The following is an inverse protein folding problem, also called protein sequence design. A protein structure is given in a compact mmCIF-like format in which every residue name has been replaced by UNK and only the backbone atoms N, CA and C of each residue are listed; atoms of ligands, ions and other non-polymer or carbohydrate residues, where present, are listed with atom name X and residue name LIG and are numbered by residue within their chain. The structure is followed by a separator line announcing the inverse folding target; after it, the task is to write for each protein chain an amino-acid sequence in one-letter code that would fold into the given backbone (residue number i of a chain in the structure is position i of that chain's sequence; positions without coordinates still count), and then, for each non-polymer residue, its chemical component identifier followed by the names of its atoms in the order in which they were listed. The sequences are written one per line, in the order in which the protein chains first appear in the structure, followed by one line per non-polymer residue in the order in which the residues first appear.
data_IF_064363027827
#
_entry.id   IF_064363027827
#
_cell.length_a   1.000
_cell.length_b   1.000
_cell.length_c   1.000
_cell.angle_alpha   90.00
_cell.angle_beta   90.00
_cell.angle_gamma   90.00
#
_symmetry.space_group_name_H-M   'P 1'
#
loop_
_entity.id
_entity.type
_entity.pdbx_description
1 polymer ?
#
# COMPACT_ATOMS: atom_id res chain seq x y z
N UNK A 1 -61.45 22.84 20.34
CA UNK A 1 -60.14 23.12 21.05
C UNK A 1 -59.01 22.16 20.11
N UNK A 2 -59.17 22.66 18.79
CA UNK A 2 -58.10 22.02 17.90
C UNK A 2 -56.96 22.38 17.85
N UNK A 3 -55.65 21.88 17.75
CA UNK A 3 -54.78 22.73 17.37
C UNK A 3 -53.90 21.28 18.05
N UNK A 4 -52.84 21.62 16.67
CA UNK A 4 -51.41 20.74 16.97
C UNK A 4 -51.62 19.33 16.81
N UNK A 5 -50.99 18.35 16.03
CA UNK A 5 -49.23 18.39 15.35
C UNK A 5 -49.05 17.66 13.58
N UNK A 6 -48.19 18.47 13.12
CA UNK A 6 -48.06 18.44 11.46
C UNK A 6 -47.91 17.05 10.77
N UNK A 7 -48.87 17.34 9.86
CA UNK A 7 -48.05 16.42 8.66
C UNK A 7 -46.51 15.98 8.70
N UNK A 8 -46.14 15.10 7.74
CA UNK A 8 -45.47 14.77 6.42
C UNK A 8 -44.55 13.87 7.08
N UNK A 9 -44.20 12.94 6.04
CA UNK A 9 -42.89 11.90 5.40
C UNK A 9 -41.97 11.73 5.97
N UNK A 10 -41.41 10.49 5.85
CA UNK A 10 -41.16 9.95 4.80
C UNK A 10 -41.44 8.76 4.45
N UNK A 11 -42.11 8.16 3.73
CA UNK A 11 -42.58 6.42 2.94
C UNK A 11 -41.12 6.83 1.91
N UNK A 12 -40.76 5.69 1.25
CA UNK A 12 -39.83 5.31 0.32
C UNK A 12 -37.93 6.06 0.30
N UNK A 13 -36.87 5.63 0.18
CA UNK A 13 -36.69 4.95 -1.18
C UNK A 13 -35.88 3.19 -0.48
N UNK A 14 -36.24 2.07 -1.45
CA UNK A 14 -35.65 1.33 -1.82
C UNK A 14 -34.55 1.68 -2.83
N UNK A 15 -33.32 1.44 -2.93
CA UNK A 15 -32.29 0.79 -3.93
C UNK A 15 -31.67 -0.28 -3.51
N UNK A 16 -32.18 -1.32 -4.02
CA UNK A 16 -31.73 -2.40 -4.73
C UNK A 16 -30.69 -1.63 -5.68
N UNK A 17 -29.13 -2.28 -5.13
CA UNK A 17 -27.95 -2.38 -6.49
C UNK A 17 -27.62 -3.47 -6.67
N UNK A 18 -27.53 -4.70 -6.49
CA UNK A 18 -27.06 -5.50 -7.98
C UNK A 18 -26.70 -4.69 -8.61
N UNK A 19 -25.23 -4.30 -8.01
CA UNK A 19 -24.19 -3.95 -9.69
C UNK A 19 -22.91 -4.62 -8.94
N UNK A 20 -22.83 -6.16 -9.41
CA UNK A 20 -21.60 -6.69 -9.76
C UNK A 20 -20.46 -5.95 -10.35
N UNK A 21 -20.32 -4.39 -10.52
CA UNK A 21 -19.24 -3.89 -10.48
C UNK A 21 -18.00 -4.63 -9.93
N UNK A 22 -16.85 -5.23 -10.60
CA UNK A 22 -15.93 -5.30 -9.50
C UNK A 22 -15.01 -3.89 -9.43
N UNK A 23 -15.27 -3.81 -7.69
CA UNK A 23 -14.47 -2.60 -7.74
C UNK A 23 -13.02 -2.14 -7.54
N UNK A 24 -12.88 -1.80 -9.13
CA UNK A 24 -11.04 -1.65 -8.82
C UNK A 24 -11.24 -0.20 -8.13
N UNK A 25 -12.09 0.35 -7.59
CA UNK A 25 -11.73 2.05 -7.32
C UNK A 25 -11.64 1.81 -6.08
N UNK A 26 -12.09 1.05 -5.13
CA UNK A 26 -11.67 0.99 -3.88
C UNK A 26 -10.40 0.73 -3.49
N UNK A 27 -9.35 0.15 -4.56
CA UNK A 27 -8.12 -0.25 -4.17
C UNK A 27 -6.86 0.79 -4.06
N UNK A 28 -7.55 2.05 -4.61
CA UNK A 28 -7.19 3.47 -4.90
C UNK A 28 -7.21 4.44 -3.67
N UNK A 29 -8.50 3.85 -3.33
CA UNK A 29 -8.71 5.16 -1.87
C UNK A 29 -7.70 4.53 -0.89
N UNK A 30 -7.79 6.39 -0.36
CA UNK A 30 -6.57 6.13 0.88
C UNK A 30 -7.68 6.15 1.58
N UNK A 31 -6.88 5.43 2.87
CA UNK A 31 -7.72 5.31 4.24
C UNK A 31 -7.65 6.24 5.00
N UNK A 32 -7.75 6.51 6.42
CA UNK A 32 -7.78 7.51 6.97
C UNK A 32 -5.94 7.44 7.48
N UNK A 33 -5.26 6.18 7.08
CA UNK A 33 -4.07 6.83 7.23
C UNK A 33 -3.20 7.53 6.43
N UNK A 34 -4.00 7.85 5.34
CA UNK A 34 -3.28 8.36 4.34
C UNK A 34 -2.51 7.42 3.68
N UNK A 35 -3.01 6.10 3.70
CA UNK A 35 -2.58 4.66 2.60
C UNK A 35 -3.56 4.34 2.22
N UNK A 36 -3.78 3.92 0.57
CA UNK A 36 -4.03 2.99 0.10
C UNK A 36 -4.45 1.44 0.24
N UNK A 37 -5.52 0.65 0.38
CA UNK A 37 -5.60 -0.61 1.12
C UNK A 37 -4.37 -1.44 -0.10
N UNK A 38 -3.84 -1.20 -0.77
CA UNK A 38 -2.63 -1.87 -1.49
C UNK A 38 -1.46 -1.44 -1.25
N UNK A 39 -1.86 -0.42 -0.95
CA UNK A 39 0.17 0.59 0.17
C UNK A 39 0.39 -0.54 1.19
N UNK A 40 -0.81 -0.79 2.14
CA UNK A 40 -0.95 -1.20 3.36
C UNK A 40 -0.66 -3.33 3.12
N UNK A 41 -1.34 -3.81 2.03
CA UNK A 41 -1.00 -5.27 1.56
C UNK A 41 0.58 -5.46 1.55
N UNK A 42 1.07 -4.04 0.53
CA UNK A 42 2.76 -3.98 -0.01
C UNK A 42 3.36 -4.32 1.71
N UNK A 43 2.90 -3.69 2.36
CA UNK A 43 3.88 -3.33 3.74
C UNK A 43 3.81 -4.21 4.00
N UNK A 44 2.27 -5.25 4.35
CA UNK A 44 2.22 -6.45 4.87
C UNK A 44 2.43 -7.71 4.36
N UNK A 45 3.24 -7.90 2.85
CA UNK A 45 3.94 -8.90 1.89
C UNK A 45 5.17 -8.50 2.53
N UNK A 46 5.76 -7.34 2.82
CA UNK A 46 7.48 -7.00 3.16
C UNK A 46 7.85 -7.73 4.21
N UNK A 47 6.76 -8.01 5.20
CA UNK A 47 6.86 -8.54 6.86
C UNK A 47 7.38 -10.21 6.51
N UNK A 48 6.89 -10.40 5.02
CA UNK A 48 6.94 -12.53 4.91
C UNK A 48 8.35 -12.55 4.97
N UNK A 49 8.67 -13.78 5.45
CA UNK A 49 10.22 -14.21 5.09
C UNK A 49 10.35 -15.12 3.88
N UNK A 50 10.89 -14.44 2.65
CA UNK A 50 11.03 -15.38 1.39
C UNK A 50 12.41 -16.20 1.47
N UNK A 51 12.42 -17.48 1.55
CA UNK A 51 13.70 -18.29 1.54
C UNK A 51 14.37 -17.64 0.43
N UNK A 52 13.56 -17.56 -0.95
CA UNK A 52 14.47 -16.99 -2.22
C UNK A 52 13.81 -15.77 -3.32
N UNK A 53 14.49 -15.22 -3.71
CA UNK A 53 14.74 -13.77 -3.83
C UNK A 53 13.16 -14.13 -5.27
N UNK A 54 13.45 -15.15 -6.13
CA UNK A 54 12.79 -15.36 -7.20
C UNK A 54 11.21 -15.74 -6.39
N UNK A 55 11.13 -16.89 -5.62
CA UNK A 55 9.73 -16.63 -5.36
C UNK A 55 9.31 -15.88 -5.02
N UNK A 56 9.98 -14.12 -3.85
CA UNK A 56 9.16 -13.01 -4.19
C UNK A 56 8.74 -12.60 -5.24
N UNK A 57 9.26 -12.86 -6.17
CA UNK A 57 8.80 -11.74 -7.29
C UNK A 57 7.83 -12.48 -8.03
N UNK A 58 7.89 -13.65 -7.96
CA UNK A 58 6.61 -14.55 -8.72
C UNK A 58 5.40 -14.31 -7.54
N UNK A 59 5.71 -13.96 -6.23
CA UNK A 59 4.18 -13.99 -5.84
C UNK A 59 4.14 -12.34 -5.72
N UNK A 60 5.15 -11.89 -6.11
CA UNK A 60 4.81 -9.94 -6.44
C UNK A 60 3.65 -10.04 -7.94
N UNK A 61 4.25 -10.73 -8.78
CA UNK A 61 3.32 -10.33 -10.09
C UNK A 61 2.10 -10.97 -9.56
N UNK A 62 1.84 -12.66 -8.72
CA UNK A 62 0.52 -13.39 -8.77
C UNK A 62 -0.67 -12.30 -7.96
N UNK A 63 0.02 -11.88 -7.01
CA UNK A 63 -0.85 -10.99 -5.56
C UNK A 63 -1.22 -9.34 -6.20
N UNK A 64 0.06 -8.86 -6.30
CA UNK A 64 -0.51 -7.48 -6.97
C UNK A 64 -0.36 -7.30 -8.55
N UNK A 65 -0.17 -8.47 -9.55
CA UNK A 65 -0.43 -8.31 -11.02
C UNK A 65 0.70 -6.83 -11.56
N UNK A 66 1.64 -7.04 -11.08
CA UNK A 66 2.40 -6.21 -11.22
C UNK A 66 4.17 -6.76 -11.46
N UNK A 67 4.64 -6.47 -12.17
CA UNK A 67 6.12 -6.67 -12.43
C UNK A 67 7.11 -6.24 -11.23
N UNK A 68 8.38 -7.07 -10.37
CA UNK A 68 8.88 -6.58 -8.96
C UNK A 68 9.66 -5.23 -9.41
N UNK A 69 10.24 -5.00 -10.71
CA UNK A 69 10.60 -3.52 -11.01
C UNK A 69 9.59 -2.42 -10.38
N UNK A 70 8.47 -2.86 -10.74
CA UNK A 70 7.19 -1.45 -10.00
C UNK A 70 7.18 -1.67 -9.54
N UNK A 71 6.63 -2.95 -8.70
CA UNK A 71 6.96 -3.22 -7.04
C UNK A 71 7.53 -2.46 -6.35
N UNK A 72 9.00 -2.28 -6.20
CA UNK A 72 10.09 -1.85 -5.89
C UNK A 72 10.17 -0.24 -6.22
N UNK A 73 9.62 0.14 -7.65
CA UNK A 73 9.20 1.62 -7.79
C UNK A 73 8.37 2.16 -6.49
N UNK A 74 7.00 1.54 -6.43
CA UNK A 74 5.93 1.64 -5.27
C UNK A 74 6.26 1.64 -4.11
N UNK A 75 7.18 0.68 -3.73
CA UNK A 75 7.47 0.56 -2.25
C UNK A 75 8.44 1.42 -1.45
N UNK A 76 9.36 1.37 -2.82
CA UNK A 76 10.48 3.21 -2.51
C UNK A 76 9.36 4.59 -2.02
N UNK A 77 8.63 4.89 -2.84
CA UNK A 77 7.99 5.75 -2.48
C UNK A 77 7.05 5.58 -1.20
N UNK A 78 6.66 4.49 -1.31
CA UNK A 78 6.03 4.22 -0.29
C UNK A 78 6.79 4.84 1.61
N UNK A 79 7.82 4.39 1.10
CA UNK A 79 8.19 3.69 2.73
C UNK A 79 9.12 5.57 3.06
N UNK A 80 8.77 6.67 2.04
CA UNK A 80 9.46 7.60 2.14
C UNK A 80 8.53 8.62 2.63
N UNK A 81 7.34 8.74 2.35
CA UNK A 81 5.89 8.83 3.24
C UNK A 81 5.67 8.74 4.63
N UNK A 82 5.43 9.67 5.52
CA UNK A 82 5.28 9.87 6.52
C UNK A 82 4.14 8.73 7.52
N UNK A 83 3.25 8.59 6.21
CA UNK A 83 1.93 8.27 6.66
C UNK A 83 2.55 5.96 6.55
N UNK A 84 3.52 5.92 6.24
CA UNK A 84 4.22 4.39 6.17
C UNK A 84 4.55 4.82 7.45
N UNK A 85 5.30 5.81 7.83
CA UNK A 85 5.75 5.21 9.27
C UNK A 85 5.13 5.36 10.93
N UNK A 86 3.79 5.74 10.49
CA UNK A 86 2.20 5.63 11.43
C UNK A 86 2.07 4.27 10.88
N UNK A 87 1.63 3.57 10.04
CA UNK A 87 1.04 2.07 9.82
C UNK A 87 2.38 1.50 10.36
N UNK A 88 3.70 1.32 10.31
CA UNK A 88 4.52 0.42 10.43
C UNK A 88 5.78 1.02 10.73
N UNK A 89 6.25 1.36 11.66
CA UNK A 89 7.59 2.07 12.43
C UNK A 89 8.52 1.22 12.30
N UNK A 90 8.31 0.22 12.25
CA UNK A 90 9.95 -0.90 12.91
C UNK A 90 10.18 -1.23 11.30
N UNK A 91 9.27 -1.69 10.24
CA UNK A 91 9.52 -2.26 8.72
C UNK A 91 10.11 -0.78 8.07
N UNK A 92 9.20 0.20 8.03
CA UNK A 92 9.84 1.00 7.28
C UNK A 92 11.36 1.61 7.61
N UNK A 93 11.32 2.01 8.61
CA UNK A 93 12.99 1.98 9.58
C UNK A 93 14.24 0.87 8.86
N UNK A 94 13.56 -0.36 9.14
CA UNK A 94 14.58 -1.23 8.68
C UNK A 94 14.67 -1.27 7.12
N UNK A 95 13.94 -0.89 6.22
CA UNK A 95 13.65 -0.98 4.77
C UNK A 95 14.52 0.61 4.18
N UNK A 96 14.64 1.64 5.11
CA UNK A 96 15.18 2.93 4.62
C UNK A 96 16.86 2.57 5.41
N UNK A 97 17.25 1.91 5.85
CA UNK A 97 18.22 1.44 6.53
C UNK A 97 18.93 0.42 5.43
N UNK A 98 18.06 -0.56 4.96
CA UNK A 98 18.59 -1.34 4.15
C UNK A 98 18.53 -0.54 2.57
N UNK A 99 18.51 0.33 2.54
CA UNK A 99 18.11 1.80 0.94
C UNK A 99 19.90 2.16 1.24
N UNK A 100 19.73 2.55 2.08
CA UNK A 100 20.76 3.78 2.56
C UNK A 100 22.30 2.61 2.21
N UNK A 101 22.44 1.58 3.04
CA UNK A 101 23.15 0.31 2.99
C UNK A 101 23.73 0.39 1.63
N UNK A 102 22.50 -0.10 0.39
CA UNK A 102 22.95 0.09 -0.67
C UNK A 102 23.26 0.51 -1.55
N UNK A 103 22.95 2.03 -1.26
CA UNK A 103 23.62 3.39 -1.50
C UNK A 103 24.76 3.41 -1.24
N UNK A 104 25.19 3.30 -0.29
CA UNK A 104 26.76 3.67 -0.26
C UNK A 104 27.18 2.20 -0.75
N UNK A 105 27.13 1.29 -0.88
CA UNK A 105 27.36 0.50 -1.37
C UNK A 105 27.68 0.44 -3.38
N UNK A 106 26.97 1.38 -3.59
CA UNK A 106 26.74 1.81 -4.84
C UNK A 106 28.01 2.94 -5.61
N UNK A 107 27.73 3.77 -4.32
CA UNK A 107 29.00 5.20 -4.06
C UNK A 107 30.36 4.94 -3.90
N UNK A 108 30.47 3.61 -3.11
CA UNK A 108 31.99 2.96 -2.86
C UNK A 108 32.22 2.10 -4.25
N UNK A 109 31.43 1.50 -5.06
CA UNK A 109 32.11 1.44 -6.08
C UNK A 109 32.44 2.46 -6.83
N UNK A 110 31.55 3.47 -7.11
CA UNK A 110 31.40 4.47 -8.24
C UNK A 110 32.43 5.05 -8.17
N UNK A 111 32.91 5.28 -6.64
CA UNK A 111 34.21 5.46 -6.55
C UNK A 111 35.96 4.81 -6.44
N UNK A 112 35.93 3.61 -6.91
CA UNK A 112 36.99 2.89 -7.58
C UNK A 112 37.60 2.29 -6.56
N UNK A 113 36.91 1.43 -5.30
CA UNK A 113 37.36 0.91 -4.56
C UNK A 113 36.58 -0.81 -4.97
N UNK A 114 37.77 -1.00 -5.96
CA UNK A 114 37.74 -2.13 -6.51
C UNK A 114 38.16 -3.06 -4.91
N UNK A 115 37.04 -3.60 -4.40
CA UNK A 115 36.95 -4.87 -3.18
C UNK A 115 37.55 -6.02 -3.74
N UNK A 116 38.78 -6.21 -3.86
CA UNK A 116 39.54 -8.07 -4.24
C UNK A 116 39.30 -8.67 -2.82
#
# INVERSE_FOLDING_TARGET
MDGATARSRNQSEGTGADDSVVDTAGMHEVGEDGLTRREHDILSFERQWWKYAGAKEEAIKELFDMSATRYYQVLNALVDRPESLAADPMLVKRLRRLRASRQKARAARRLGFEVT
#
